data_IF_370982477597
#
_entry.id   IF_370982477597
#
_cell.length_a   1.000
_cell.length_b   1.000
_cell.length_c   1.000
_cell.angle_alpha   90.00
_cell.angle_beta   90.00
_cell.angle_gamma   90.00
#
_symmetry.space_group_name_H-M   'P 1'
#
loop_
_entity.id
_entity.type
_entity.pdbx_description
1 polymer ?
#
# COMPACT_ATOMS: atom_id res chain seq x y z
N UNK A 1 -9.93 21.16 -18.62
CA UNK A 1 -9.71 19.20 -18.33
C UNK A 1 -10.39 18.95 -18.02
N UNK A 2 -11.80 17.96 -17.63
CA UNK A 2 -12.41 17.33 -16.96
C UNK A 2 -11.66 16.99 -15.91
N UNK A 3 -12.72 16.85 -14.30
CA UNK A 3 -11.89 15.99 -13.64
C UNK A 3 -11.98 14.50 -13.23
N UNK A 4 -12.72 13.47 -14.27
CA UNK A 4 -12.62 12.58 -14.74
C UNK A 4 -11.29 11.91 -15.63
N UNK A 5 -10.81 13.10 -16.45
CA UNK A 5 -9.93 12.51 -17.09
C UNK A 5 -8.69 13.27 -16.32
N UNK A 6 -8.63 14.03 -15.36
CA UNK A 6 -7.37 14.39 -14.72
C UNK A 6 -7.16 13.40 -13.30
N UNK A 7 -8.33 13.02 -13.07
CA UNK A 7 -8.44 11.77 -12.21
C UNK A 7 -7.71 10.47 -13.03
N UNK A 8 -8.17 10.03 -14.06
CA UNK A 8 -7.34 8.66 -14.83
C UNK A 8 -5.87 9.02 -15.10
N UNK A 9 -5.39 10.25 -15.52
CA UNK A 9 -4.13 10.93 -15.83
C UNK A 9 -3.35 10.91 -14.74
N UNK A 10 -4.23 10.66 -13.15
CA UNK A 10 -3.19 10.90 -12.19
C UNK A 10 -2.21 9.73 -12.34
N UNK A 11 -3.13 8.10 -12.08
CA UNK A 11 -2.87 7.07 -12.13
C UNK A 11 -1.99 6.46 -12.89
N UNK A 12 -2.01 7.15 -14.47
CA UNK A 12 -1.83 6.47 -15.02
C UNK A 12 0.28 6.11 -15.56
N UNK A 13 1.17 6.78 -15.15
CA UNK A 13 2.74 6.99 -14.92
C UNK A 13 2.93 5.61 -14.10
N UNK A 14 2.11 5.47 -13.29
CA UNK A 14 2.04 4.20 -12.04
C UNK A 14 2.11 3.02 -12.79
N UNK A 15 0.39 2.82 -13.48
CA UNK A 15 0.11 2.04 -14.09
C UNK A 15 0.52 1.09 -14.77
N UNK A 16 1.29 2.67 -16.12
CA UNK A 16 2.69 2.37 -17.29
C UNK A 16 3.93 1.77 -16.57
N UNK A 17 4.44 2.21 -15.23
CA UNK A 17 5.49 1.66 -14.74
C UNK A 17 5.42 0.10 -14.50
N UNK A 18 4.19 -0.40 -13.72
CA UNK A 18 4.08 -1.52 -13.38
C UNK A 18 3.76 -2.60 -14.41
N UNK A 19 2.92 -2.15 -15.56
CA UNK A 19 2.83 -3.18 -16.61
C UNK A 19 4.05 -3.35 -17.43
N UNK A 20 4.96 -1.84 -17.82
CA UNK A 20 5.92 -2.18 -18.41
C UNK A 20 7.10 -2.69 -17.78
N UNK A 21 7.48 -2.79 -16.86
CA UNK A 21 8.09 -3.93 -15.70
C UNK A 21 8.01 -5.03 -15.56
N UNK A 22 6.75 -5.44 -15.58
CA UNK A 22 6.21 -7.14 -14.95
C UNK A 22 7.04 -8.12 -15.87
N UNK A 23 7.93 -9.44 -15.82
CA UNK A 23 8.46 -9.84 -15.92
C UNK A 23 7.38 -10.95 -17.26
N UNK A 24 6.45 -10.86 -16.73
CA UNK A 24 5.64 -11.97 -17.64
C UNK A 24 4.41 -11.09 -18.62
N UNK A 25 4.57 -11.89 -19.94
CA UNK A 25 3.91 -11.25 -21.21
C UNK A 25 2.62 -12.13 -21.50
N UNK A 26 2.22 -12.95 -20.90
CA UNK A 26 0.22 -13.33 -20.71
C UNK A 26 -0.06 -12.38 -20.67
N UNK A 27 -0.26 -11.64 -21.85
CA UNK A 27 -0.82 -10.03 -21.75
C UNK A 27 -2.78 -10.73 -21.70
N UNK A 28 -3.56 -11.81 -22.02
CA UNK A 28 -4.66 -11.82 -21.88
C UNK A 28 -5.07 -11.53 -20.00
N UNK A 29 -4.03 -12.70 -19.59
CA UNK A 29 -4.09 -12.86 -18.12
C UNK A 29 -4.32 -11.63 -17.79
N UNK A 30 -2.89 -11.20 -17.86
CA UNK A 30 -2.25 -9.77 -17.35
C UNK A 30 -3.68 -8.86 -16.85
N UNK A 31 -3.95 -8.50 -18.32
CA UNK A 31 -5.64 -7.04 -18.48
C UNK A 31 -6.10 -8.03 -17.74
N UNK A 32 -6.92 -8.80 -17.69
CA UNK A 32 -8.04 -9.23 -16.92
C UNK A 32 -7.60 -9.25 -15.26
N UNK A 33 -6.46 -9.20 -14.95
CA UNK A 33 -6.05 -9.08 -13.66
C UNK A 33 -5.93 -7.70 -13.10
N UNK A 34 -5.38 -6.97 -14.07
CA UNK A 34 -5.12 -5.37 -13.61
C UNK A 34 -6.52 -4.73 -13.82
N UNK A 35 -7.46 -5.36 -14.45
CA UNK A 35 -8.71 -4.81 -14.08
C UNK A 35 -9.46 -5.02 -13.56
N UNK A 36 -9.85 -5.99 -12.78
CA UNK A 36 -10.18 -6.80 -11.40
C UNK A 36 -9.67 -6.00 -10.68
N UNK A 37 -8.31 -6.14 -10.42
CA UNK A 37 -7.60 -5.38 -9.58
C UNK A 37 -7.92 -3.89 -9.24
N UNK A 38 -8.23 -2.73 -10.76
CA UNK A 38 -8.46 -1.66 -10.46
C UNK A 38 -10.00 -1.48 -10.12
N UNK A 39 -10.84 -2.49 -10.66
CA UNK A 39 -11.97 -2.03 -9.81
C UNK A 39 -12.36 -3.05 -8.38
N UNK A 40 -11.48 -3.76 -7.97
CA UNK A 40 -11.32 -3.91 -6.23
C UNK A 40 -10.82 -2.58 -5.52
N UNK A 41 -9.81 -1.89 -6.20
CA UNK A 41 -9.50 -0.76 -5.59
C UNK A 41 -10.55 0.55 -5.09
N UNK A 42 -11.25 0.63 -6.58
CA UNK A 42 -12.66 1.25 -6.45
C UNK A 42 -13.70 0.61 -5.38
N UNK A 43 -13.86 -0.65 -5.51
CA UNK A 43 -15.08 -0.93 -4.35
C UNK A 43 -14.18 -1.21 -2.86
N UNK A 44 -12.98 -0.67 -2.87
CA UNK A 44 -11.77 -0.44 -1.05
C UNK A 44 -12.64 0.88 -1.15
N UNK A 45 -12.31 1.51 -1.95
CA UNK A 45 -12.98 3.28 -1.18
C UNK A 45 -14.33 3.23 -0.88
N UNK A 46 -15.17 2.62 -2.01
CA UNK A 46 -16.62 2.56 -1.75
C UNK A 46 -16.74 2.21 -0.24
N UNK A 47 -16.33 0.89 0.34
CA UNK A 47 -16.39 0.01 1.54
C UNK A 47 -16.09 0.82 2.33
N UNK A 48 -14.77 2.12 2.53
CA UNK A 48 -14.13 2.93 3.52
C UNK A 48 -14.94 3.62 3.56
N UNK A 49 -15.42 4.37 2.77
CA UNK A 49 -16.28 5.61 2.97
C UNK A 49 -18.23 5.03 3.51
N UNK A 50 -18.56 3.83 3.27
CA UNK A 50 -19.39 3.20 4.02
C UNK A 50 -19.56 3.02 5.67
N UNK A 51 -18.23 2.12 5.62
CA UNK A 51 -18.01 1.52 7.39
C UNK A 51 -17.18 3.15 7.77
N UNK A 52 -16.74 4.05 7.46
CA UNK A 52 -16.32 5.21 8.12
C UNK A 52 -17.50 6.15 8.67
N UNK A 53 -18.92 6.53 7.67
CA UNK A 53 -19.98 6.81 8.16
C UNK A 53 -20.86 6.23 9.09
N UNK A 54 -20.44 4.72 9.26
CA UNK A 54 -20.84 3.84 10.19
C UNK A 54 -20.51 3.91 11.48
N UNK A 55 -18.97 3.59 11.66
CA UNK A 55 -18.19 3.81 12.49
C UNK A 55 -18.09 5.02 13.45
N UNK A 56 -18.06 6.16 12.34
CA UNK A 56 -17.19 7.57 13.17
C UNK A 56 -18.67 8.56 12.56
N UNK A 57 -19.91 8.75 12.88
CA UNK A 57 -21.25 9.36 12.24
C UNK A 57 -20.42 10.57 13.13
N UNK A 58 -20.63 11.54 12.01
CA UNK A 58 -20.41 13.31 12.30
C UNK A 58 -20.89 13.68 13.61
N UNK A 59 -21.55 12.92 14.43
CA UNK A 59 -22.58 13.82 15.20
C UNK A 59 -21.36 13.04 16.61
N UNK A 60 -20.77 11.97 16.29
CA UNK A 60 -20.09 11.11 17.53
C UNK A 60 -18.47 11.94 17.14
N UNK A 61 -18.05 12.03 16.31
CA UNK A 61 -17.05 12.55 15.88
C UNK A 61 -16.59 14.27 16.69
N UNK A 62 -17.75 15.09 16.91
CA UNK A 62 -17.79 15.73 17.62
C UNK A 62 -17.63 15.76 18.92
N UNK A 63 -18.28 14.74 19.69
CA UNK A 63 -17.81 14.36 20.86
C UNK A 63 -16.98 13.65 21.61
N UNK A 64 -16.14 12.65 20.41
CA UNK A 64 -14.99 12.29 20.67
C UNK A 64 -13.81 13.74 20.45
N UNK A 65 -13.84 14.39 19.77
CA UNK A 65 -13.44 15.96 20.03
C UNK A 65 -13.20 16.21 21.56
N UNK A 66 -14.34 16.29 22.06
CA UNK A 66 -13.91 16.83 23.19
C UNK A 66 -13.47 15.94 24.55
N UNK A 67 -13.32 14.65 24.54
CA UNK A 67 -12.61 13.70 25.07
C UNK A 67 -10.95 13.31 24.75
N UNK A 68 -10.29 13.52 23.72
CA UNK A 68 -9.25 13.90 23.18
C UNK A 68 -8.55 15.28 23.94
N UNK A 69 -7.62 15.02 25.22
CA UNK A 69 -7.16 16.08 25.43
C UNK A 69 -6.24 16.86 24.99
N UNK A 70 -5.53 16.21 24.08
CA UNK A 70 -4.15 16.72 23.38
C UNK A 70 -4.24 16.55 20.81
N UNK A 71 -3.81 17.48 20.79
CA UNK A 71 -3.79 17.68 19.60
C UNK A 71 -3.05 16.60 18.96
N UNK A 72 -2.22 16.23 19.69
CA UNK A 72 -1.11 15.34 19.19
C UNK A 72 -1.97 13.78 19.14
N UNK A 73 -2.58 13.34 19.73
CA UNK A 73 -3.35 11.93 19.99
C UNK A 73 -4.79 12.28 19.20
N UNK A 74 -5.36 13.12 18.93
CA UNK A 74 -6.55 13.26 18.30
C UNK A 74 -5.69 13.30 16.49
N UNK A 75 -5.14 13.70 16.40
CA UNK A 75 -3.85 13.25 14.80
C UNK A 75 -3.42 11.62 14.65
N UNK A 76 -3.03 11.67 16.13
CA UNK A 76 -2.78 9.90 15.67
C UNK A 76 -3.67 8.93 15.35
N UNK A 77 -4.71 9.66 16.12
CA UNK A 77 -6.02 8.47 16.10
C UNK A 77 -6.73 8.74 14.69
N UNK A 78 -6.53 10.06 14.30
CA UNK A 78 -7.25 9.78 13.07
C UNK A 78 -6.10 8.95 12.34
N UNK A 79 -5.32 9.70 12.11
CA UNK A 79 -3.96 8.87 10.90
C UNK A 79 -4.18 7.44 11.08
N UNK A 80 -3.61 6.97 12.02
CA UNK A 80 -3.57 5.52 12.42
C UNK A 80 -4.93 4.63 12.29
N UNK A 81 -5.96 5.27 13.11
CA UNK A 81 -7.14 4.38 13.34
C UNK A 81 -8.80 4.65 12.16
N UNK A 82 -8.78 5.89 12.18
CA UNK A 82 -9.74 6.06 11.16
C UNK A 82 -9.72 6.23 9.88
N UNK A 83 -8.23 6.61 9.48
CA UNK A 83 -7.79 7.17 8.09
C UNK A 83 -7.69 4.86 7.68
N UNK A 84 -5.72 5.19 8.40
CA UNK A 84 -4.96 3.98 8.10
C UNK A 84 -5.47 2.74 8.23
N UNK A 85 -5.63 2.73 9.67
CA UNK A 85 -6.29 1.01 9.69
C UNK A 85 -7.49 0.56 8.95
N UNK A 86 -8.59 1.64 8.87
CA UNK A 86 -9.84 1.50 8.13
C UNK A 86 -9.00 1.15 6.31
N UNK A 87 -8.72 1.86 6.16
CA UNK A 87 -8.06 1.77 4.59
C UNK A 87 -7.18 0.62 3.98
N UNK A 88 -6.47 0.32 4.87
CA UNK A 88 -5.11 -0.51 5.02
C UNK A 88 -6.03 -2.19 5.15
N UNK A 89 -7.00 -1.79 6.08
CA UNK A 89 -8.14 -3.37 6.28
C UNK A 89 -8.78 -3.91 5.00
N UNK A 90 -9.62 -2.64 4.12
CA UNK A 90 -10.43 -3.30 2.94
C UNK A 90 -9.49 -3.36 1.98
N UNK A 91 -8.54 -2.82 1.97
CA UNK A 91 -7.30 -2.59 0.58
C UNK A 91 -6.88 -4.49 1.11
N UNK A 92 -5.88 -4.66 2.37
CA UNK A 92 -5.30 -5.78 2.45
C UNK A 92 -6.25 -7.05 2.14
N UNK A 93 -7.73 -6.89 2.72
CA UNK A 93 -8.02 -8.02 2.61
C UNK A 93 -8.78 -8.73 0.87
N UNK A 94 -8.52 -7.36 0.12
CA UNK A 94 -9.20 -7.50 -1.09
C UNK A 94 -8.03 -8.13 -1.85
N UNK A 95 -6.27 -7.64 -1.61
CA UNK A 95 -5.31 -7.91 -2.35
C UNK A 95 -5.39 -9.10 -1.93
N UNK A 96 -5.35 -9.86 -0.48
CA UNK A 96 -5.39 -11.37 -0.49
C UNK A 96 -6.16 -12.08 -0.99
N UNK A 97 -7.43 -11.47 -0.67
CA UNK A 97 -8.44 -12.45 -1.37
C UNK A 97 -8.31 -12.47 -2.78
N UNK A 98 -7.59 -11.54 -3.84
CA UNK A 98 -7.69 -11.99 -5.16
C UNK A 98 -6.42 -12.04 -5.30
N UNK A 99 -5.54 -11.93 -4.71
CA UNK A 99 -3.92 -12.68 -4.93
C UNK A 99 -4.37 -14.27 -4.68
N UNK A 100 -5.14 -14.78 -4.12
CA UNK A 100 -5.47 -16.14 -3.64
C UNK A 100 -5.89 -16.93 -4.95
N UNK A 101 -6.94 -16.03 -5.69
CA UNK A 101 -7.58 -16.47 -7.26
C UNK A 101 -6.73 -16.66 -8.23
N UNK A 102 -5.74 -15.00 -8.13
CA UNK A 102 -5.32 -15.10 -9.59
C UNK A 102 -3.92 -15.58 -9.76
N UNK A 103 -3.19 -14.78 -8.47
CA UNK A 103 -1.68 -14.78 -8.45
C UNK A 103 -1.35 -16.32 -7.40
N UNK A 104 -2.00 -16.91 -7.30
CA UNK A 104 -1.93 -18.14 -5.67
C UNK A 104 -1.83 -19.78 -6.60
N UNK A 105 -0.52 -20.60 -6.23
CA UNK A 105 -0.25 -20.99 -7.01
C UNK A 105 -0.36 -22.52 -6.01
N UNK A 106 -1.62 -23.55 -6.18
CA UNK A 106 -2.47 -24.41 -5.19
C UNK A 106 -1.29 -25.66 -4.98
N UNK A 107 -0.70 -26.04 -6.36
CA UNK A 107 -0.05 -27.14 -6.08
C UNK A 107 1.28 -26.65 -5.14
N UNK A 108 1.98 -25.69 -5.37
CA UNK A 108 2.98 -25.37 -5.05
C UNK A 108 3.42 -24.90 -3.80
N UNK A 109 1.85 -24.32 -3.35
CA UNK A 109 0.98 -23.35 -2.11
C UNK A 109 1.91 -21.80 -2.23
N UNK A 110 2.44 -21.48 -3.36
CA UNK A 110 3.04 -20.44 -3.55
C UNK A 110 2.37 -19.09 -4.51
N UNK A 111 2.40 -17.98 -3.88
CA UNK A 111 2.49 -16.68 -4.45
C UNK A 111 2.94 -16.35 -6.22
N UNK A 112 2.62 -16.12 -6.30
CA UNK A 112 3.03 -15.65 -8.41
C UNK A 112 3.23 -14.70 -7.79
N UNK A 113 4.16 -14.08 -9.03
CA UNK A 113 4.91 -12.53 -9.15
C UNK A 113 3.60 -11.70 -9.19
N UNK A 114 2.28 -12.18 -10.03
CA UNK A 114 1.22 -11.06 -10.43
C UNK A 114 0.30 -10.97 -9.13
N UNK A 115 0.53 -11.32 -7.96
CA UNK A 115 0.13 -10.66 -6.42
C UNK A 115 0.77 -9.15 -6.19
N UNK A 116 1.87 -9.14 -7.00
CA UNK A 116 2.63 -7.43 -7.10
C UNK A 116 1.67 -6.31 -8.18
N UNK A 117 1.09 -6.96 -9.27
CA UNK A 117 0.70 -6.41 -9.85
C UNK A 117 -1.23 -6.18 -9.36
N UNK A 118 -1.35 -7.12 -8.78
CA UNK A 118 -2.74 -6.84 -8.28
C UNK A 118 -2.77 -6.11 -6.86
N UNK A 119 -2.15 -6.13 -5.94
CA UNK A 119 -1.37 -4.41 -4.85
C UNK A 119 -1.41 -3.68 -5.56
N UNK A 120 -0.02 -3.33 -6.51
CA UNK A 120 -0.30 -1.78 -7.23
C UNK A 120 -1.72 -1.81 -7.85
N UNK A 121 -2.54 -2.39 -8.34
CA UNK A 121 -3.78 -2.13 -9.38
C UNK A 121 -4.75 -1.58 -8.24
N UNK A 122 -4.88 -2.43 -7.03
CA UNK A 122 -6.01 -2.16 -5.96
C UNK A 122 -5.76 -0.46 -5.68
N UNK A 123 -4.20 -0.60 -5.32
CA UNK A 123 -3.97 0.77 -4.78
C UNK A 123 -4.09 2.07 -5.76
N UNK A 124 -4.04 2.05 -7.73
CA UNK A 124 -4.28 2.66 -8.13
C UNK A 124 -5.34 2.90 -8.53
N UNK A 125 -6.87 1.85 -8.41
CA UNK A 125 -8.01 1.96 -8.13
C UNK A 125 -8.73 3.07 -7.07
N UNK A 126 -8.02 2.72 -6.11
CA UNK A 126 -8.29 3.04 -4.98
C UNK A 126 -8.39 4.83 -4.92
N UNK A 127 -7.07 5.31 -5.22
CA UNK A 127 -6.04 6.23 -5.66
C UNK A 127 -7.23 7.27 -6.96
N UNK A 128 -7.59 6.12 -7.59
CA UNK A 128 -8.24 7.36 -8.80
C UNK A 128 -9.34 7.75 -8.20
N UNK A 129 -10.37 6.80 -7.22
CA UNK A 129 -11.19 7.15 -6.52
C UNK A 129 -10.80 8.45 -5.55
N UNK A 130 -10.48 8.60 -5.08
CA UNK A 130 -10.07 9.50 -4.27
C UNK A 130 -9.63 10.73 -4.86
N UNK A 131 -8.74 10.38 -5.76
CA UNK A 131 -8.28 11.76 -6.40
C UNK A 131 -9.67 12.70 -7.54
N UNK A 132 -10.56 11.67 -7.88
CA UNK A 132 -11.21 12.30 -8.24
C UNK A 132 -12.19 13.42 -7.64
N UNK A 133 -12.28 12.84 -6.33
CA UNK A 133 -13.43 13.27 -5.61
C UNK A 133 -12.32 15.10 -4.93
N UNK A 134 -10.97 14.52 -4.63
CA UNK A 134 -9.96 15.89 -4.22
C UNK A 134 -10.02 16.81 -5.21
N UNK A 135 -10.20 16.30 -6.73
CA UNK A 135 -9.57 17.59 -7.83
C UNK A 135 -11.07 17.69 -7.95
N UNK A 136 -11.95 17.21 -7.77
CA UNK A 136 -13.82 17.57 -8.32
C UNK A 136 -13.91 18.98 -6.95
N UNK A 137 -13.50 18.38 -5.46
CA UNK A 137 -13.90 19.31 -4.55
C UNK A 137 -12.79 20.70 -4.83
N UNK A 138 -11.76 20.83 -5.19
CA UNK A 138 -10.94 21.83 -5.67
C UNK A 138 -11.18 22.67 -6.52
N UNK A 139 -11.39 24.40 -6.46
CA UNK A 139 -11.57 25.72 -7.20
C UNK A 139 -10.83 25.50 -8.37
N UNK A 140 -11.52 25.96 -9.62
CA UNK A 140 -10.59 26.03 -10.61
C UNK A 140 -9.32 26.75 -10.65
N UNK A 141 -8.80 27.34 -9.98
CA UNK A 141 -7.40 28.15 -9.87
C UNK A 141 -6.60 26.89 -9.07
N UNK A 142 -7.42 25.92 -8.07
CA UNK A 142 -6.52 24.88 -7.74
C UNK A 142 -6.26 23.83 -7.91
N UNK A 143 -6.97 23.51 -9.31
CA UNK A 143 -7.77 21.98 -10.00
C UNK A 143 -6.10 21.61 -10.55
N UNK A 144 -5.21 22.21 -10.67
CA UNK A 144 -3.80 21.58 -11.81
C UNK A 144 -2.87 21.05 -9.86
N UNK A 145 -3.35 22.29 -9.37
CA UNK A 145 -1.66 22.17 -8.57
C UNK A 145 -2.72 21.13 -7.31
N UNK A 146 -3.87 20.85 -6.81
CA UNK A 146 -4.27 19.61 -6.36
C UNK A 146 -4.12 18.06 -7.52
N UNK A 147 -4.47 18.18 -8.96
CA UNK A 147 -3.58 16.64 -9.73
C UNK A 147 -2.34 17.07 -9.44
N UNK A 148 -1.46 17.75 -9.45
CA UNK A 148 -0.44 17.07 -9.58
C UNK A 148 0.21 16.87 -8.06
N UNK A 149 -0.44 16.93 -7.04
CA UNK A 149 0.24 17.25 -5.63
C UNK A 149 -0.35 15.40 -5.68
N UNK A 150 -1.83 15.18 -5.92
CA UNK A 150 -2.00 14.14 -5.82
C UNK A 150 -1.75 12.73 -6.34
N UNK A 151 -1.50 13.37 -7.65
CA UNK A 151 -0.86 12.15 -8.55
C UNK A 151 0.97 11.98 -8.07
N UNK A 152 1.52 12.60 -7.60
CA UNK A 152 2.78 12.53 -7.46
C UNK A 152 3.05 12.29 -5.80
N UNK A 153 2.07 12.75 -4.71
CA UNK A 153 2.34 11.61 -3.45
C UNK A 153 1.03 10.85 -2.87
N UNK A 154 -0.34 11.62 -2.98
CA UNK A 154 -1.19 10.02 -2.60
C UNK A 154 -0.92 9.03 -3.59
N UNK A 155 -1.13 9.13 -4.93
CA UNK A 155 -0.85 8.08 -6.03
C UNK A 155 0.19 6.96 -5.55
N UNK A 156 1.12 7.44 -5.01
CA UNK A 156 2.64 7.37 -5.02
C UNK A 156 2.62 6.34 -3.44
N UNK A 157 1.61 7.51 -2.79
CA UNK A 157 1.68 7.02 -0.77
C UNK A 157 0.72 5.24 -1.04
N UNK A 158 -0.47 5.74 -1.79
CA UNK A 158 -1.14 4.01 -1.80
C UNK A 158 -0.45 2.93 -2.37
N UNK A 159 0.38 3.28 -4.18
CA UNK A 159 0.68 2.62 -4.33
C UNK A 159 1.87 1.92 -3.49
N UNK A 160 2.92 2.69 -3.10
CA UNK A 160 4.12 2.05 -2.30
C UNK A 160 3.20 0.98 -1.38
N UNK A 161 2.33 2.05 -0.26
CA UNK A 161 1.74 0.79 0.97
C UNK A 161 1.44 -0.54 0.32
N UNK A 162 0.63 -0.51 -0.70
CA UNK A 162 -0.20 -1.49 -1.46
C UNK A 162 0.98 -2.57 -1.96
N UNK A 163 1.92 -1.98 -2.65
CA UNK A 163 3.36 -3.59 -3.17
C UNK A 163 4.13 -3.88 -1.71
N UNK A 164 4.47 -2.90 -0.92
CA UNK A 164 5.47 -3.50 0.12
C UNK A 164 4.33 -4.73 0.84
N UNK A 165 2.96 -4.48 1.26
CA UNK A 165 1.89 -5.41 1.19
C UNK A 165 2.45 -6.80 0.80
N UNK A 166 2.01 -6.53 -0.83
CA UNK A 166 1.88 -7.86 -1.73
C UNK A 166 3.14 -7.91 -1.95
N UNK A 167 4.43 -7.81 -1.48
CA UNK A 167 5.91 -8.47 -1.80
C UNK A 167 5.79 -9.42 -0.62
N UNK A 168 4.86 -8.78 0.57
CA UNK A 168 5.24 -9.76 2.12
C UNK A 168 4.23 -10.91 1.40
N UNK A 169 3.09 -11.11 0.44
CA UNK A 169 2.65 -12.30 -0.11
C UNK A 169 3.80 -13.00 -0.73
N UNK A 170 4.53 -12.29 -1.50
CA UNK A 170 5.42 -13.19 -2.20
C UNK A 170 6.55 -14.00 -1.44
N UNK A 171 6.94 -13.45 -0.47
CA UNK A 171 8.20 -13.12 0.01
C UNK A 171 7.68 -14.30 1.28
N UNK A 172 6.48 -14.14 1.48
CA UNK A 172 5.94 -15.89 2.68
C UNK A 172 5.95 -16.90 1.45
N UNK A 173 6.20 -17.09 0.54
CA UNK A 173 6.63 -18.27 0.22
C UNK A 173 7.81 -18.94 0.93
N UNK A 174 8.45 -18.42 1.37
CA UNK A 174 10.12 -18.99 2.15
C UNK A 174 9.50 -18.95 3.37
N UNK A 175 8.53 -18.79 4.18
CA UNK A 175 7.83 -19.24 5.31
C UNK A 175 6.96 -20.52 5.43
N UNK A 176 7.38 -21.51 6.44
CA UNK A 176 6.61 -22.69 7.09
C UNK A 176 4.82 -22.39 7.07
N UNK A 177 4.44 -22.78 6.37
CA UNK A 177 2.61 -22.63 6.20
C UNK A 177 1.78 -22.32 7.40
N UNK A 178 2.40 -22.68 8.56
CA UNK A 178 2.13 -22.32 9.78
C UNK A 178 2.01 -20.53 10.45
N UNK A 179 3.81 -20.45 9.76
CA UNK A 179 4.10 -19.07 9.87
C UNK A 179 3.30 -18.31 9.38
N UNK A 180 3.13 -18.06 8.13
CA UNK A 180 2.22 -17.51 6.90
C UNK A 180 1.90 -16.64 7.24
N UNK A 181 0.63 -16.99 8.66
CA UNK A 181 -0.47 -16.30 8.78
C UNK A 181 0.16 -14.93 9.67
N UNK A 182 0.92 -15.15 10.84
CA UNK A 182 1.58 -14.81 11.68
C UNK A 182 2.58 -13.51 10.76
N UNK A 183 2.98 -14.00 9.79
CA UNK A 183 3.81 -13.28 9.03
C UNK A 183 2.91 -11.50 7.80
N UNK A 184 2.20 -12.58 7.12
CA UNK A 184 1.18 -11.92 6.68
C UNK A 184 0.15 -10.52 7.82
N UNK A 185 -0.26 -11.23 8.67
CA UNK A 185 -0.80 -9.96 10.07
C UNK A 185 0.65 -9.10 10.03
N UNK A 186 1.59 -9.51 10.32
CA UNK A 186 2.75 -8.17 10.84
C UNK A 186 2.70 -7.42 9.32
N UNK A 187 2.57 -7.77 8.75
CA UNK A 187 2.89 -6.99 6.80
C UNK A 187 1.47 -6.09 6.97
N UNK A 188 0.73 -6.61 7.45
CA UNK A 188 -1.11 -5.81 7.51
C UNK A 188 -0.86 -4.44 8.65
N UNK A 189 0.12 -4.68 9.91
CA UNK A 189 0.40 -3.90 10.65
C UNK A 189 1.20 -3.00 10.17
N UNK A 190 2.35 -3.28 9.28
CA UNK A 190 3.28 -2.36 8.91
C UNK A 190 2.67 -1.80 7.75
N UNK A 191 1.78 -1.94 6.72
CA UNK A 191 0.87 -0.86 5.87
C UNK A 191 0.22 0.02 6.83
N UNK A 192 -0.51 -0.64 7.89
CA UNK A 192 -1.25 0.49 9.16
C UNK A 192 -0.44 1.57 9.42
N UNK A 193 1.09 1.42 9.64
CA UNK A 193 1.62 1.87 10.30
C UNK A 193 2.30 3.05 9.40
N UNK A 194 2.63 2.43 8.24
CA UNK A 194 3.06 2.96 7.17
C UNK A 194 1.87 4.53 6.69
N UNK A 195 0.97 4.11 6.38
CA UNK A 195 0.02 4.66 6.38
C UNK A 195 -0.21 5.55 7.25
N UNK A 196 -0.48 5.50 8.37
CA UNK A 196 -0.73 5.94 9.82
C UNK A 196 0.03 7.11 9.83
N UNK A 197 1.74 7.17 9.46
CA UNK A 197 2.88 7.70 9.42
C UNK A 197 2.90 8.45 8.43
N UNK A 198 2.30 8.61 7.38
CA UNK A 198 2.24 9.27 6.59
C UNK A 198 1.32 10.66 6.83
N UNK A 199 -0.27 10.04 7.43
CA UNK A 199 -1.04 10.79 7.56
C UNK A 199 -0.76 11.85 8.56
N UNK A 200 -0.07 11.18 9.55
CA UNK A 200 0.36 11.53 10.86
C UNK A 200 1.23 12.83 10.39
N UNK A 201 2.14 12.49 9.76
CA UNK A 201 2.60 13.94 9.36
C UNK A 201 2.32 14.82 7.92
N UNK A 202 1.71 14.77 7.27
CA UNK A 202 0.92 15.42 6.39
C UNK A 202 -0.65 16.15 6.63
N UNK A 203 -1.17 15.80 7.69
CA UNK A 203 -2.40 16.12 8.08
C UNK A 203 -2.12 17.79 9.01
N UNK A 204 -1.29 17.69 9.79
CA UNK A 204 -1.10 19.37 10.44
C UNK A 204 0.15 19.82 9.29
N UNK A 205 0.37 19.65 7.79
CA UNK A 205 0.31 20.47 6.88
C UNK A 205 1.80 21.36 6.80
N UNK A 206 2.49 21.12 7.94
CA UNK A 206 4.10 21.36 8.46
C UNK A 206 4.98 20.90 7.31
N UNK A 207 5.86 21.91 6.93
CA UNK A 207 7.00 21.67 5.92
C UNK A 207 7.89 21.01 6.51
N UNK A 208 8.31 20.58 7.70
CA UNK A 208 9.25 19.35 8.43
C UNK A 208 8.29 18.07 8.28
N UNK A 209 6.89 17.59 8.54
CA UNK A 209 5.94 16.95 8.26
C UNK A 209 6.25 16.52 6.74
N UNK A 210 6.07 17.17 6.23
CA UNK A 210 6.27 16.59 4.55
C UNK A 210 7.79 15.94 3.89
N UNK A 211 8.56 16.55 4.63
CA UNK A 211 9.92 15.90 4.30
C UNK A 211 10.30 14.92 4.82
N UNK A 212 9.38 14.70 6.75
CA UNK A 212 9.46 13.18 6.64
C UNK A 212 8.73 12.12 5.89
N UNK A 213 7.79 12.75 5.31
CA UNK A 213 7.05 11.96 4.97
C UNK A 213 7.07 11.58 3.43
N UNK A 214 8.22 12.46 2.56
CA UNK A 214 9.15 12.19 1.88
C UNK A 214 10.18 11.11 1.93
N UNK A 215 10.89 10.95 2.82
CA UNK A 215 12.00 10.32 2.96
C UNK A 215 11.27 9.00 3.59
N UNK A 216 10.14 9.21 4.27
CA UNK A 216 9.76 7.56 4.87
C UNK A 216 9.35 6.58 3.02
N UNK A 217 8.78 7.59 1.76
CA UNK A 217 8.37 6.95 0.33
C UNK A 217 9.84 6.55 0.13
N UNK A 218 10.88 7.20 -0.06
CA UNK A 218 11.91 6.91 -0.96
C UNK A 218 12.45 5.77 -0.04
N UNK A 219 12.38 5.64 1.07
CA UNK A 219 12.92 4.60 2.04
C UNK A 219 11.90 3.13 1.34
N UNK A 220 10.80 3.34 1.48
CA UNK A 220 10.00 2.37 1.31
C UNK A 220 9.87 1.88 -0.55
N UNK A 221 10.42 3.05 -1.23
CA UNK A 221 10.49 2.76 -2.57
C UNK A 221 11.53 2.12 -2.79
N UNK A 222 12.89 2.41 -2.55
CA UNK A 222 14.53 1.67 -2.45
C UNK A 222 14.52 0.64 -1.85
N UNK A 223 13.11 -0.22 -0.82
CA UNK A 223 13.35 -1.54 -0.26
C UNK A 223 12.19 -2.28 -1.50
N UNK A 224 10.95 -1.66 -1.96
CA UNK A 224 10.16 -2.71 -3.01
C UNK A 224 11.19 -2.74 -3.95
N UNK A 225 12.15 -1.83 -4.56
CA UNK A 225 12.65 -1.97 -5.65
C UNK A 225 13.71 -3.15 -5.28
N UNK A 226 14.54 -2.85 -4.06
CA UNK A 226 15.12 -4.36 -3.72
C UNK A 226 14.73 -5.43 -3.77
N UNK A 227 13.57 -5.71 -2.69
CA UNK A 227 12.40 -6.58 -3.00
C UNK A 227 12.53 -7.33 -4.04
N UNK A 228 11.47 -6.97 -5.17
CA UNK A 228 11.19 -7.11 -5.95
C UNK A 228 12.58 -7.43 -7.57
N UNK A 229 13.95 -7.18 -7.47
CA UNK A 229 14.73 -7.21 -7.98
C UNK A 229 15.21 -9.02 -7.04
N UNK A 230 14.97 -9.33 -6.42
CA UNK A 230 15.25 -10.36 -5.44
C UNK A 230 14.36 -11.66 -5.74
N UNK A 231 12.88 -11.45 -5.32
CA UNK A 231 11.90 -12.15 -5.63
C UNK A 231 11.19 -12.21 -6.77
N UNK A 232 11.59 -11.16 -7.59
CA UNK A 232 10.44 -11.44 -8.81
C UNK A 232 11.08 -11.53 -10.21
N UNK A 233 12.54 -10.82 -10.10
CA UNK A 233 13.59 -10.79 -11.18
C UNK A 233 14.27 -11.86 -11.03
N UNK A 234 14.85 -12.30 -9.92
CA UNK A 234 16.07 -13.48 -10.04
C UNK A 234 15.38 -14.29 -9.78
N UNK A 235 14.14 -14.66 -9.23
CA UNK A 235 13.39 -15.60 -8.69
C UNK A 235 14.24 -16.83 -7.15
N UNK A 236 14.82 -15.29 -6.59
CA UNK A 236 15.81 -16.56 -5.92
C UNK A 236 14.27 -17.01 -4.20
N UNK A 237 14.17 -18.27 -4.17
CA UNK A 237 13.76 -18.65 -3.23
C UNK A 237 14.23 -18.15 -1.96
N UNK A 238 13.99 -17.41 -0.68
CA UNK A 238 14.53 -17.48 0.29
C UNK A 238 15.25 -18.43 0.60
N UNK A 239 15.44 -19.79 0.71
CA UNK A 239 16.34 -20.21 1.48
C UNK A 239 16.34 -20.02 3.01
N UNK A 240 15.55 -20.19 3.73
CA UNK A 240 15.98 -20.10 4.98
C UNK A 240 17.30 -20.47 5.55
N UNK A 241 17.43 -21.62 5.19
CA UNK A 241 18.85 -21.80 5.45
C UNK A 241 19.95 -20.79 4.62
N UNK A 242 19.75 -20.01 4.37
CA UNK A 242 20.90 -19.01 3.62
C UNK A 242 21.06 -17.59 4.66
N UNK A 243 19.64 -17.25 5.53
CA UNK A 243 19.47 -16.68 6.41
C UNK A 243 19.72 -16.97 7.99
N UNK A 244 19.42 -18.32 7.83
CA UNK A 244 20.24 -19.11 9.04
C UNK A 244 21.62 -18.85 9.17
N UNK A 245 22.35 -19.23 8.10
CA UNK A 245 23.89 -19.19 7.74
C UNK A 245 24.28 -17.62 7.55
N UNK A 246 23.42 -16.74 7.38
CA UNK A 246 23.90 -15.24 7.52
C UNK A 246 23.87 -14.93 9.27
N UNK A 247 22.67 -15.60 9.87
CA UNK A 247 23.30 -15.13 11.11
C UNK A 247 24.06 -16.17 12.38
N UNK A 248 23.87 -17.62 11.90
CA UNK A 248 24.89 -18.14 12.28
C UNK A 248 26.27 -17.43 12.31
N UNK A 249 27.05 -17.44 11.05
CA UNK A 249 27.73 -16.72 10.56
C UNK A 249 28.57 -15.74 10.94
N UNK A 250 27.48 -14.78 11.31
CA UNK A 250 27.44 -13.31 12.03
C UNK A 250 27.47 -13.12 13.64
N UNK A 251 27.02 -14.39 14.12
CA UNK A 251 26.78 -14.83 15.76
C UNK A 251 28.57 -15.69 15.65
N UNK A 252 29.03 -16.36 14.79
CA UNK A 252 30.11 -16.83 15.10
C UNK A 252 31.27 -16.71 14.58
N UNK A 253 31.11 -14.83 14.52
CA UNK A 253 32.37 -13.98 14.00
C UNK A 253 32.75 -13.55 15.43
N UNK A 254 34.22 -14.23 15.98
CA UNK A 254 34.74 -13.34 17.50
C UNK A 254 34.99 -11.97 17.11
N UNK A 255 34.20 -11.76 18.04
CA UNK A 255 34.51 -10.32 18.13
C UNK A 255 33.24 -9.00 17.85
N UNK A 256 32.04 -9.33 17.46
CA UNK A 256 31.09 -8.26 17.51
C UNK A 256 29.91 -8.66 18.51
N UNK A 257 30.20 -8.28 20.19
CA UNK A 257 29.99 -7.95 21.18
C UNK A 257 29.78 -6.79 21.43
N UNK A 258 29.38 -5.71 21.10
CA UNK A 258 29.24 -4.07 21.72
C UNK A 258 28.07 -3.53 21.29
#
# INVERSE_FOLDING_TARGET
MSVELLAIISILPWAFYLIVTHPKKDFPRLILVVLVALGLGWASTELVLKLNSILWPTEVAETSKKAVKSLLSQTAFLAFVQAGMMEEACKSILILGFSLIAAFDRETSRFRPEAFLVGGFVALGFAGVENYQYIGRATDNERITTFISRTLVSSNAHLLINLCFSMFLIKSNGKPLGERVWYLTKAFFLAVSQHGLFDFFVFPSGRFGLWIAAALFVGIWVWIVKDRRMYIENNEPMDVELLGAEESYRSELPGTAR
#
